data_IF_040866706810
#
_entry.id   IF_040866706810
#
_cell.length_a   1.000
_cell.length_b   1.000
_cell.length_c   1.000
_cell.angle_alpha   90.00
_cell.angle_beta   90.00
_cell.angle_gamma   90.00
#
_symmetry.space_group_name_H-M   'P 1'
#
loop_
_entity.id
_entity.type
_entity.pdbx_description
1 polymer ?
#
# COMPACT_ATOMS: atom_id res chain seq x y z
N UNK A 1 53.96 -29.30 5.35
CA UNK A 1 53.53 -30.83 4.22
C UNK A 1 52.42 -31.56 4.96
N UNK A 2 51.74 -32.02 3.99
CA UNK A 2 51.50 -32.76 2.43
C UNK A 2 50.46 -32.66 2.18
N UNK A 3 49.80 -32.28 1.09
CA UNK A 3 49.66 -32.78 -0.19
C UNK A 3 49.15 -33.94 -0.63
N UNK A 4 48.14 -33.95 -1.13
CA UNK A 4 47.79 -35.28 -2.60
C UNK A 4 46.47 -35.86 -1.74
N UNK A 5 45.65 -36.43 -2.66
CA UNK A 5 45.48 -36.26 -4.88
C UNK A 5 44.07 -37.02 -4.72
N UNK A 6 43.56 -36.29 -5.84
CA UNK A 6 43.13 -37.37 -6.98
C UNK A 6 42.01 -38.28 -7.19
N UNK A 7 40.44 -37.77 -7.85
CA UNK A 7 40.08 -39.15 -8.70
C UNK A 7 38.38 -38.27 -8.81
N UNK A 8 37.95 -37.81 -10.46
CA UNK A 8 37.50 -38.50 -11.42
C UNK A 8 36.71 -39.64 -11.02
N UNK A 9 35.55 -39.82 -12.08
CA UNK A 9 34.39 -39.06 -13.25
C UNK A 9 33.49 -39.91 -13.19
N UNK A 10 32.21 -39.46 -14.23
CA UNK A 10 30.85 -40.40 -14.32
C UNK A 10 29.83 -40.02 -14.85
N UNK A 11 29.96 -39.88 -16.03
CA UNK A 11 29.07 -39.18 -16.87
C UNK A 11 28.01 -40.18 -16.62
N UNK A 12 26.40 -39.90 -16.60
CA UNK A 12 24.65 -40.75 -17.41
C UNK A 12 24.10 -39.40 -18.23
N UNK A 13 23.91 -39.49 -19.46
CA UNK A 13 23.01 -38.98 -20.12
C UNK A 13 21.67 -39.96 -19.84
N UNK A 14 20.41 -39.14 -19.95
CA UNK A 14 19.31 -39.55 -20.36
C UNK A 14 18.41 -38.56 -21.05
N UNK A 15 18.19 -37.88 -22.03
CA UNK A 15 17.20 -37.39 -22.75
C UNK A 15 15.86 -38.40 -23.30
N UNK A 16 14.78 -37.82 -22.59
CA UNK A 16 13.38 -38.56 -23.87
C UNK A 16 12.59 -37.95 -23.75
N UNK A 17 12.10 -37.34 -24.68
CA UNK A 17 11.16 -37.27 -25.65
C UNK A 17 10.12 -36.34 -25.48
N UNK A 18 9.97 -34.87 -26.08
CA UNK A 18 8.72 -34.78 -26.47
C UNK A 18 7.79 -35.35 -26.86
N UNK A 19 6.63 -35.20 -26.80
CA UNK A 19 4.99 -35.03 -27.21
C UNK A 19 4.35 -33.57 -27.27
N UNK A 20 4.36 -33.13 -28.55
CA UNK A 20 3.26 -32.23 -29.26
C UNK A 20 1.73 -32.94 -29.26
N UNK A 21 1.02 -32.06 -29.19
CA UNK A 21 -0.44 -32.96 -29.57
C UNK A 21 -1.37 -31.34 -29.69
N UNK A 22 -1.32 -30.64 -31.21
CA UNK A 22 -2.39 -29.81 -32.05
C UNK A 22 -2.93 -30.18 -32.54
N UNK A 23 -4.67 -30.44 -32.17
CA UNK A 23 -5.69 -30.17 -33.54
C UNK A 23 -6.95 -29.74 -32.78
N UNK A 24 -7.35 -28.64 -33.95
CA UNK A 24 -8.85 -28.32 -34.55
C UNK A 24 -9.99 -28.64 -33.82
N UNK A 25 -10.72 -27.15 -33.92
CA UNK A 25 -11.94 -26.91 -33.52
C UNK A 25 -12.97 -27.98 -34.56
N UNK A 26 -14.33 -27.43 -33.52
CA UNK A 26 -15.91 -27.75 -34.25
C UNK A 26 -16.86 -26.55 -33.85
N UNK A 27 -16.94 -25.29 -34.71
CA UNK A 27 -18.23 -24.78 -34.72
C UNK A 27 -19.56 -25.52 -34.60
N UNK A 28 -20.17 -24.65 -33.74
CA UNK A 28 -21.64 -24.97 -34.05
C UNK A 28 -22.77 -24.11 -34.42
N UNK A 29 -23.43 -24.00 -35.31
CA UNK A 29 -24.44 -23.40 -35.97
C UNK A 29 -25.44 -22.97 -35.19
N UNK A 30 -26.21 -21.98 -34.09
CA UNK A 30 -27.50 -22.22 -34.30
C UNK A 30 -28.54 -21.46 -34.95
N UNK A 31 -29.63 -21.78 -35.64
CA UNK A 31 -30.15 -21.40 -36.39
C UNK A 31 -31.24 -20.23 -36.66
N UNK A 32 -31.59 -19.43 -37.41
CA UNK A 32 -32.91 -19.00 -37.35
C UNK A 32 -34.33 -19.17 -37.09
N UNK A 33 -35.68 -18.43 -36.78
CA UNK A 33 -36.94 -18.38 -37.28
C UNK A 33 -37.35 -16.99 -36.84
N UNK A 34 -37.42 -16.45 -38.14
CA UNK A 34 -38.10 -15.34 -38.66
C UNK A 34 -39.83 -15.69 -38.00
N UNK A 35 -40.26 -14.72 -37.83
CA UNK A 35 -41.52 -13.82 -37.59
C UNK A 35 -41.58 -12.38 -37.40
N UNK A 36 -41.74 -11.39 -38.04
CA UNK A 36 -42.49 -11.69 -38.61
C UNK A 36 -43.16 -10.01 -39.68
N UNK A 37 -42.87 -9.42 -40.66
CA UNK A 37 -42.71 -7.83 -41.06
C UNK A 37 -44.34 -7.58 -40.99
N UNK A 38 -44.01 -6.02 -40.47
CA UNK A 38 -45.36 -5.26 -41.56
C UNK A 38 -44.77 -3.90 -41.60
N UNK A 39 -44.71 -3.53 -43.27
CA UNK A 39 -43.87 -2.87 -44.11
C UNK A 39 -44.57 -1.80 -43.84
N UNK A 40 -43.72 -0.39 -43.79
CA UNK A 40 -44.13 0.89 -44.81
C UNK A 40 -42.63 1.25 -45.04
N UNK A 41 -42.09 2.07 -46.68
CA UNK A 41 -40.86 2.08 -47.47
C UNK A 41 -40.97 3.86 -46.95
N UNK A 42 -39.60 4.03 -47.49
CA UNK A 42 -39.12 5.50 -47.01
C UNK A 42 -39.47 6.63 -47.85
N UNK A 43 -39.07 7.49 -46.42
CA UNK A 43 -38.95 9.22 -47.09
C UNK A 43 -37.45 9.48 -46.29
N UNK A 44 -36.18 10.01 -46.83
CA UNK A 44 -35.32 10.52 -46.90
C UNK A 44 -35.03 11.69 -47.72
N UNK A 45 -34.48 12.89 -47.76
CA UNK A 45 -33.82 13.61 -46.56
C UNK A 45 -34.06 15.07 -46.17
N UNK A 46 -34.43 15.58 -44.69
CA UNK A 46 -34.41 16.68 -44.93
C UNK A 46 -33.23 16.75 -43.62
N UNK A 47 -32.23 17.61 -44.08
CA UNK A 47 -31.02 17.82 -42.78
C UNK A 47 -31.93 18.62 -41.58
N UNK A 48 -31.38 18.19 -40.68
CA UNK A 48 -31.26 19.14 -39.35
C UNK A 48 -30.43 18.13 -38.00
N UNK A 49 -29.29 17.64 -37.63
CA UNK A 49 -29.11 17.44 -36.83
C UNK A 49 -28.93 18.40 -35.91
N UNK A 50 -29.96 18.83 -34.99
CA UNK A 50 -29.27 19.75 -33.90
C UNK A 50 -28.52 18.38 -32.56
N UNK A 51 -27.85 18.91 -32.22
CA UNK A 51 -27.18 17.77 -31.13
C UNK A 51 -27.69 17.58 -29.70
N UNK A 52 -27.67 16.35 -29.46
CA UNK A 52 -28.39 16.27 -28.18
C UNK A 52 -27.41 17.02 -27.18
N UNK A 53 -27.74 18.03 -26.51
CA UNK A 53 -26.97 18.72 -25.54
C UNK A 53 -26.72 17.37 -24.14
N UNK A 54 -25.01 16.83 -24.05
CA UNK A 54 -25.18 16.32 -23.34
C UNK A 54 -24.16 17.25 -22.07
N UNK A 55 -24.91 17.92 -21.26
CA UNK A 55 -24.59 18.92 -20.20
C UNK A 55 -23.32 17.79 -19.14
N UNK A 56 -22.25 18.23 -19.60
CA UNK A 56 -21.16 18.16 -19.09
C UNK A 56 -21.40 18.49 -17.56
N UNK A 57 -21.63 17.61 -16.56
CA UNK A 57 -21.18 18.06 -15.30
C UNK A 57 -20.35 18.70 -14.99
N UNK A 58 -20.11 19.90 -14.73
CA UNK A 58 -19.15 20.95 -14.39
C UNK A 58 -18.59 20.22 -12.99
N UNK A 59 -17.58 20.06 -13.17
CA UNK A 59 -16.83 19.72 -11.52
C UNK A 59 -17.04 20.52 -10.99
N UNK A 60 -17.34 20.98 -9.93
CA UNK A 60 -17.50 21.74 -8.70
C UNK A 60 -16.30 21.82 -8.01
N UNK A 61 -15.81 22.64 -9.02
CA UNK A 61 -14.32 23.12 -7.98
C UNK A 61 -14.71 23.79 -6.69
N UNK A 62 -14.22 22.56 -5.48
CA UNK A 62 -14.14 22.45 -4.68
C UNK A 62 -13.35 23.67 -3.78
N UNK A 63 -13.63 24.41 -2.76
CA UNK A 63 -13.15 24.95 -2.19
C UNK A 63 -11.22 24.20 -1.78
N UNK A 64 -10.36 24.77 -2.69
CA UNK A 64 -9.09 23.81 -1.99
C UNK A 64 -8.64 23.91 -0.59
N UNK A 65 -8.66 22.66 -0.54
CA UNK A 65 -8.04 22.27 0.91
C UNK A 65 -6.48 23.28 0.99
N UNK A 66 -6.70 23.97 1.58
CA UNK A 66 -5.20 24.43 2.02
C UNK A 66 -4.14 23.87 2.36
N UNK A 67 -2.56 24.26 1.70
CA UNK A 67 -1.49 23.61 1.36
C UNK A 67 -1.33 22.54 0.90
N UNK A 68 -2.51 21.62 0.73
CA UNK A 68 -2.61 20.82 -0.58
C UNK A 68 -2.39 21.11 -2.07
N UNK A 69 -1.53 20.10 -3.04
CA UNK A 69 -1.74 20.11 -4.31
C UNK A 69 -1.47 19.10 -4.85
N UNK A 70 -2.25 18.83 -5.52
CA UNK A 70 -1.95 17.53 -6.74
C UNK A 70 -1.28 17.54 -7.54
N UNK A 71 -0.27 16.52 -7.46
CA UNK A 71 1.42 16.50 -8.28
C UNK A 71 1.31 15.88 -9.55
N UNK A 72 0.60 14.39 -9.43
CA UNK A 72 0.59 13.35 -10.32
C UNK A 72 -0.33 12.49 -10.10
N UNK A 73 -0.38 11.37 -10.79
CA UNK A 73 -0.65 10.10 -10.72
C UNK A 73 -0.16 9.03 -11.43
N UNK A 74 -0.28 7.92 -10.46
CA UNK A 74 0.29 6.93 -10.16
C UNK A 74 -0.34 5.91 -10.90
N UNK A 75 -0.62 5.63 -12.29
CA UNK A 75 -1.46 4.92 -13.23
C UNK A 75 -0.62 3.39 -13.44
N UNK A 76 0.56 3.34 -12.98
CA UNK A 76 0.98 2.31 -12.84
C UNK A 76 1.23 1.38 -12.10
N UNK A 77 0.79 1.96 -10.90
CA UNK A 77 0.33 1.43 -9.65
C UNK A 77 -1.10 0.90 -9.06
N UNK A 78 -1.24 0.01 -9.13
CA UNK A 78 -3.06 -0.20 -8.65
C UNK A 78 -2.86 -0.31 -7.34
N UNK A 79 -3.82 0.65 -6.29
CA UNK A 79 -4.43 0.52 -5.00
C UNK A 79 -2.65 0.86 -4.49
N UNK A 80 -2.09 2.01 -5.23
CA UNK A 80 -0.75 2.32 -4.14
C UNK A 80 -1.50 2.37 -2.83
N UNK A 81 -0.51 1.63 -1.66
CA UNK A 81 -1.06 1.61 -0.43
C UNK A 81 -0.21 2.31 0.59
N UNK A 82 1.37 2.29 0.81
CA UNK A 82 2.76 3.05 1.14
C UNK A 82 3.71 3.78 0.46
N UNK A 83 4.17 4.43 1.01
CA UNK A 83 5.51 5.68 0.54
C UNK A 83 6.16 5.13 1.54
N UNK A 84 7.26 5.34 0.75
CA UNK A 84 8.75 5.21 0.73
C UNK A 84 9.90 6.55 0.55
N UNK A 85 10.75 7.23 0.97
CA UNK A 85 11.94 7.55 0.61
C UNK A 85 12.71 6.56 -0.10
N UNK A 86 13.41 7.23 -1.48
CA UNK A 86 14.52 6.23 -2.55
C UNK A 86 15.99 6.51 -1.98
N UNK A 87 15.80 8.03 -1.18
CA UNK A 87 17.11 8.36 -1.03
C UNK A 87 17.71 8.95 -2.36
N UNK A 88 17.18 9.28 -3.24
CA UNK A 88 17.05 9.95 -4.82
C UNK A 88 15.99 10.82 -4.74
N UNK A 89 16.51 12.36 -5.06
CA UNK A 89 15.51 13.05 -4.75
C UNK A 89 14.47 13.20 -6.14
N UNK A 90 13.65 13.48 -5.75
CA UNK A 90 12.33 13.50 -6.78
C UNK A 90 11.39 12.01 -7.22
N UNK A 91 11.91 10.69 -6.42
CA UNK A 91 11.67 9.24 -6.41
C UNK A 91 10.93 8.98 -5.05
N UNK A 92 9.96 7.65 -5.21
CA UNK A 92 9.37 7.10 -3.91
C UNK A 92 9.27 5.99 -4.33
N UNK A 93 9.28 5.27 -3.58
CA UNK A 93 9.06 3.80 -3.30
C UNK A 93 7.62 3.63 -3.00
N UNK A 94 6.65 3.24 -3.43
CA UNK A 94 5.55 2.09 -3.34
C UNK A 94 5.15 0.85 -3.60
N UNK A 95 4.29 0.38 -3.23
CA UNK A 95 3.96 -0.95 -3.38
C UNK A 95 2.02 -1.14 -3.57
N UNK A 96 1.50 -1.68 -4.17
CA UNK A 96 0.01 -2.40 -4.66
C UNK A 96 -0.37 -2.91 -3.18
N UNK A 97 -2.25 -2.59 -2.76
CA UNK A 97 -2.34 -3.03 -1.94
C UNK A 97 -2.67 -4.85 -1.97
N UNK A 98 -3.43 -5.55 -1.15
CA UNK A 98 -4.02 -6.75 -0.92
C UNK A 98 -4.21 -7.07 -2.75
N UNK A 99 -4.29 -8.47 -2.72
CA UNK A 99 -4.34 -9.03 -3.88
C UNK A 99 -3.92 -9.25 -5.37
N UNK A 100 -2.60 -7.93 -5.25
CA UNK A 100 -1.46 -7.40 -5.56
C UNK A 100 -0.23 -8.48 -5.66
N UNK A 101 0.66 -8.92 -6.77
CA UNK A 101 1.90 -9.40 -6.63
C UNK A 101 3.06 -8.30 -5.60
N UNK A 102 3.78 -8.96 -5.31
CA UNK A 102 4.67 -8.36 -4.32
C UNK A 102 5.82 -7.61 -5.47
N UNK A 103 5.15 -6.37 -5.73
CA UNK A 103 6.52 -5.80 -6.44
C UNK A 103 6.33 -4.45 -5.48
N UNK A 104 7.68 -4.03 -5.45
CA UNK A 104 7.86 -2.54 -4.85
C UNK A 104 8.29 -1.91 -6.23
N UNK A 105 7.43 -0.60 -6.32
CA UNK A 105 7.54 0.50 -7.34
C UNK A 105 8.46 1.56 -7.10
N UNK A 106 9.22 2.05 -8.51
CA UNK A 106 10.03 3.16 -7.93
C UNK A 106 9.39 4.18 -9.04
N UNK A 107 8.53 4.71 -8.04
CA UNK A 107 7.61 5.97 -9.19
C UNK A 107 8.46 7.31 -8.67
N UNK A 108 8.64 8.28 -9.87
CA UNK A 108 9.27 9.81 -10.26
C UNK A 108 7.56 10.64 -9.88
N UNK A 109 7.94 11.43 -9.16
CA UNK A 109 7.33 12.08 -8.29
C UNK A 109 6.43 13.20 -9.63
N UNK A 110 6.87 13.93 -10.59
CA UNK A 110 6.34 14.81 -11.29
C UNK A 110 5.49 14.78 -12.46
N UNK A 111 5.99 13.31 -12.34
CA UNK A 111 4.81 12.29 -13.54
C UNK A 111 4.10 11.62 -13.06
N UNK A 112 4.61 10.85 -11.78
CA UNK A 112 3.66 10.14 -11.44
C UNK A 112 4.14 8.22 -11.70
N UNK A 113 5.17 8.63 -13.03
CA UNK A 113 5.51 7.33 -13.96
C UNK A 113 6.51 6.55 -12.72
N UNK A 114 6.18 5.30 -13.25
CA UNK A 114 6.92 3.59 -12.84
C UNK A 114 8.59 4.04 -13.59
N UNK A 115 9.53 4.39 -13.01
CA UNK A 115 10.97 3.88 -13.38
C UNK A 115 11.51 2.34 -12.87
N UNK A 116 11.09 2.12 -12.16
CA UNK A 116 11.39 1.01 -11.92
C UNK A 116 10.55 -0.12 -11.31
N UNK A 117 11.33 -1.03 -11.20
CA UNK A 117 9.91 -2.39 -10.21
C UNK A 117 11.22 -3.33 -9.96
N UNK A 118 10.42 -4.23 -8.44
CA UNK A 118 11.29 -4.43 -7.78
C UNK A 118 10.75 -5.82 -7.45
N UNK A 119 10.45 -6.56 -7.92
CA UNK A 119 9.63 -8.32 -7.78
C UNK A 119 10.25 -8.83 -6.60
N UNK A 120 9.64 -8.84 -5.48
CA UNK A 120 10.16 -9.44 -3.93
C UNK A 120 10.27 -10.57 -3.89
N UNK A 121 10.90 -11.40 -3.20
CA UNK A 121 11.36 -12.92 -3.20
C UNK A 121 10.44 -13.39 -2.26
N UNK A 122 9.03 -12.94 -2.00
CA UNK A 122 8.29 -13.40 -0.98
C UNK A 122 6.77 -13.63 -1.07
N UNK A 123 6.37 -14.19 -0.28
CA UNK A 123 4.13 -14.24 -0.90
C UNK A 123 3.69 -13.09 -0.07
N UNK A 124 2.89 -11.86 -0.70
CA UNK A 124 2.48 -11.07 -0.12
C UNK A 124 0.95 -11.85 0.17
N UNK A 125 0.53 -11.58 1.73
CA UNK A 125 -0.72 -12.28 2.22
C UNK A 125 -1.49 -10.86 2.19
N UNK A 126 -0.98 -9.71 3.25
CA UNK A 126 -1.72 -7.88 2.92
C UNK A 126 -0.61 -7.31 3.38
N UNK A 127 -0.38 -6.68 2.21
CA UNK A 127 0.94 -5.89 2.50
C UNK A 127 0.18 -4.27 2.64
N UNK A 128 0.31 -4.14 3.63
CA UNK A 128 -0.52 -2.78 3.71
C UNK A 128 0.72 -1.24 3.93
N UNK A 129 1.79 -1.55 4.51
CA UNK A 129 2.69 -0.25 4.87
C UNK A 129 4.19 -0.03 4.07
N UNK A 130 4.93 0.75 4.47
CA UNK A 130 6.36 0.35 3.97
C UNK A 130 7.03 1.72 4.61
N UNK A 131 7.63 1.39 5.56
CA UNK A 131 8.74 2.25 5.99
C UNK A 131 10.59 2.34 6.13
N UNK A 132 10.90 3.24 6.04
CA UNK A 132 12.15 2.94 6.09
C UNK A 132 13.46 3.69 7.44
N UNK A 133 14.70 2.83 7.46
CA UNK A 133 15.62 3.28 7.97
C UNK A 133 16.58 4.19 7.82
N UNK A 134 17.32 4.82 8.40
CA UNK A 134 18.32 5.58 8.53
C UNK A 134 19.99 5.85 7.45
N UNK A 135 19.52 3.86 7.18
CA UNK A 135 20.92 3.23 5.86
C UNK A 135 20.53 3.13 4.96
N UNK A 136 19.09 3.26 4.98
CA UNK A 136 18.23 2.54 3.70
C UNK A 136 17.10 1.46 3.47
N UNK A 137 17.42 0.75 4.62
CA UNK A 137 16.38 -0.48 4.47
C UNK A 137 14.89 -0.08 4.71
N UNK A 138 14.20 -0.85 4.02
CA UNK A 138 13.13 -0.90 3.45
C UNK A 138 12.27 -1.84 4.71
N UNK A 139 11.13 -1.39 5.13
CA UNK A 139 10.26 -3.02 6.24
C UNK A 139 9.06 -2.11 5.98
N UNK A 140 8.36 -3.63 4.53
CA UNK A 140 7.08 -3.62 4.64
C UNK A 140 6.53 -4.49 4.86
N UNK A 141 4.85 -4.04 6.00
CA UNK A 141 4.48 -5.08 6.84
C UNK A 141 3.51 -4.98 6.16
N UNK A 142 3.23 -6.67 6.37
CA UNK A 142 2.60 -7.61 5.82
C UNK A 142 1.68 -8.44 6.71
N UNK A 143 1.25 -7.37 7.20
CA UNK A 143 0.05 -7.40 8.81
C UNK A 143 -1.43 -6.93 8.89
N UNK A 144 -1.51 -6.37 7.80
CA UNK A 144 -3.06 -6.37 7.12
C UNK A 144 -3.92 -7.72 7.45
N UNK A 145 -4.93 -7.08 8.65
CA UNK A 145 -5.27 -8.27 9.50
C UNK A 145 -7.23 -7.76 9.56
N UNK A 146 -7.97 -7.09 8.15
CA UNK A 146 -8.89 -7.45 7.74
C UNK A 146 -10.11 -7.80 8.91
N UNK A 147 -9.84 -9.20 8.90
CA UNK A 147 -10.97 -10.17 9.46
C UNK A 147 -10.83 -10.36 10.96
N UNK A 148 -9.25 -9.76 11.64
CA UNK A 148 -8.55 -10.10 12.98
C UNK A 148 -8.39 -11.98 13.42
N UNK A 149 -7.73 -12.37 12.34
CA UNK A 149 -7.85 -13.54 13.14
C UNK A 149 -6.91 -13.81 12.10
N UNK A 150 -5.62 -13.29 11.60
CA UNK A 150 -4.10 -13.73 11.36
C UNK A 150 -3.29 -13.85 12.03
N UNK A 151 -2.53 -14.93 12.23
CA UNK A 151 -1.15 -15.60 13.49
C UNK A 151 -0.30 -15.35 12.48
N UNK A 152 0.13 -14.70 11.57
CA UNK A 152 1.08 -15.45 10.35
C UNK A 152 1.71 -13.46 10.26
N UNK A 153 1.61 -12.69 10.82
CA UNK A 153 1.87 -11.53 10.78
C UNK A 153 3.26 -11.52 10.51
N UNK A 154 3.85 -10.51 9.86
CA UNK A 154 5.24 -10.51 9.03
C UNK A 154 5.57 -9.29 8.73
N UNK A 155 6.87 -8.03 9.29
CA UNK A 155 7.48 -7.65 8.23
C UNK A 155 8.86 -7.89 7.83
N UNK A 156 8.40 -7.78 6.42
CA UNK A 156 9.74 -7.72 5.47
C UNK A 156 10.42 -6.91 5.44
N UNK A 157 11.80 -7.42 5.97
CA UNK A 157 13.15 -6.05 5.60
C UNK A 157 14.08 -6.34 4.74
N UNK A 158 14.37 -5.14 3.96
CA UNK A 158 15.43 -5.62 2.55
C UNK A 158 16.57 -4.43 2.49
N UNK A 159 17.07 -4.63 1.88
CA UNK A 159 17.58 -3.20 1.38
C UNK A 159 17.55 -3.23 -0.07
N UNK A 160 16.57 -2.66 -0.71
CA UNK A 160 16.39 -2.39 -2.27
C UNK A 160 18.31 -2.11 -3.23
N UNK A 161 19.29 -1.67 -2.73
CA UNK A 161 20.19 -2.40 -3.33
C UNK A 161 20.58 -3.82 -3.53
N UNK A 162 19.91 -4.67 -2.56
CA UNK A 162 19.83 -5.88 -2.88
C UNK A 162 18.92 -6.85 -2.65
N UNK A 163 17.61 -6.28 -3.04
CA UNK A 163 16.18 -6.96 -2.61
C UNK A 163 15.88 -8.20 -2.65
N UNK A 164 16.93 -9.02 -3.20
CA UNK A 164 16.69 -10.38 -3.33
C UNK A 164 16.77 -11.33 -1.20
N UNK A 165 17.55 -10.27 -1.09
CA UNK A 165 18.17 -10.95 0.69
C UNK A 165 16.87 -9.96 1.85
N UNK A 166 15.91 -10.75 1.59
CA UNK A 166 14.74 -10.49 2.89
C UNK A 166 14.33 -10.96 4.10
N UNK A 167 14.59 -10.08 5.03
CA UNK A 167 14.75 -10.61 6.22
C UNK A 167 12.99 -10.90 7.08
N UNK A 168 12.72 -11.76 7.84
CA UNK A 168 11.43 -11.62 8.40
C UNK A 168 11.74 -11.16 10.08
N UNK A 169 10.52 -10.22 10.26
CA UNK A 169 10.18 -9.78 11.69
C UNK A 169 8.80 -10.64 11.87
N UNK A 170 8.74 -12.12 12.78
CA UNK A 170 7.24 -12.33 12.71
C UNK A 170 6.86 -11.69 14.01
N UNK A 171 5.65 -11.46 14.56
CA UNK A 171 4.51 -10.94 15.22
C UNK A 171 3.73 -11.78 16.09
N UNK A 172 3.35 -11.36 17.08
CA UNK A 172 1.88 -11.46 17.44
C UNK A 172 1.68 -10.42 18.45
N UNK A 173 0.27 -9.96 18.58
CA UNK A 173 -0.16 -9.07 19.51
C UNK A 173 0.08 -9.44 20.62
N UNK A 174 0.39 -8.83 21.63
CA UNK A 174 0.22 -9.63 23.50
C UNK A 174 -1.21 -9.59 23.98
N UNK A 175 -2.14 -9.37 23.33
CA UNK A 175 -3.33 -9.11 23.50
C UNK A 175 -4.48 -9.53 22.96
N UNK A 176 -4.08 -10.39 21.70
CA UNK A 176 -4.76 -10.92 20.93
C UNK A 176 -5.30 -12.60 21.32
N UNK A 177 -6.23 -12.76 22.19
CA UNK A 177 -6.47 -14.31 22.77
C UNK A 177 -7.41 -14.89 21.81
N UNK A 178 -8.18 -14.13 20.92
CA UNK A 178 -8.95 -15.00 20.24
C UNK A 178 -9.06 -14.51 18.15
N UNK A 179 -8.96 -15.42 17.65
CA UNK A 179 -8.51 -14.80 16.41
C UNK A 179 -9.95 -15.70 15.61
N UNK A 180 -10.68 -15.12 15.04
CA UNK A 180 -11.24 -13.73 15.69
C UNK A 180 -11.86 -13.44 16.94
N UNK A 181 -11.44 -11.92 17.40
CA UNK A 181 -12.09 -11.78 18.43
C UNK A 181 -13.41 -11.34 18.36
N UNK A 182 -14.19 -11.44 19.42
CA UNK A 182 -15.87 -10.68 19.38
C UNK A 182 -15.50 -9.05 18.06
N UNK A 183 -16.83 -8.99 17.44
CA UNK A 183 -16.30 -7.51 16.77
C UNK A 183 -16.45 -6.80 17.59
N UNK A 184 -16.80 -5.86 18.46
CA UNK A 184 -16.56 -5.34 19.67
C UNK A 184 -14.77 -4.81 19.80
N UNK A 185 -14.05 -5.98 19.79
CA UNK A 185 -12.77 -6.16 20.32
C UNK A 185 -11.67 -6.15 18.98
N UNK A 186 -12.11 -6.39 18.02
CA UNK A 186 -11.74 -5.58 16.65
C UNK A 186 -11.07 -4.94 16.60
N UNK A 187 -9.96 -5.13 16.90
CA UNK A 187 -8.47 -3.77 16.93
C UNK A 187 -7.09 -4.47 17.23
N UNK A 188 -7.08 -5.64 15.92
CA UNK A 188 -5.83 -6.55 15.81
C UNK A 188 -5.17 -5.91 14.16
N UNK A 189 -6.44 -5.34 13.39
CA UNK A 189 -5.92 -5.00 12.27
C UNK A 189 -4.65 -4.16 12.43
N UNK A 190 -3.76 -4.03 11.45
CA UNK A 190 -2.42 -3.07 11.06
C UNK A 190 -2.69 -2.78 9.73
N UNK A 191 -1.83 -1.55 9.34
CA UNK A 191 -2.26 -1.18 8.17
C UNK A 191 -1.04 0.03 8.06
N UNK A 192 -0.57 0.60 9.09
CA UNK A 192 0.22 1.71 9.10
C UNK A 192 1.51 0.87 9.86
N UNK A 193 2.77 1.58 9.71
CA UNK A 193 3.95 0.99 10.37
C UNK A 193 5.26 1.80 10.16
N UNK A 194 6.04 2.49 10.82
CA UNK A 194 6.61 3.50 11.25
C UNK A 194 8.34 2.80 11.97
N UNK A 195 9.47 3.02 10.79
CA UNK A 195 10.58 2.95 11.90
C UNK A 195 10.99 4.05 12.49
N UNK A 196 11.37 3.68 13.84
CA UNK A 196 12.02 4.68 14.23
C UNK A 196 13.16 4.34 15.40
N UNK A 197 14.47 4.93 15.38
CA UNK A 197 15.46 3.99 16.74
C UNK A 197 15.82 3.09 16.92
N UNK A 198 16.09 1.87 15.80
CA UNK A 198 16.06 0.55 16.03
C UNK A 198 14.78 -0.09 16.23
N UNK A 199 13.70 0.27 16.19
CA UNK A 199 12.37 -0.50 16.38
C UNK A 199 11.35 -0.08 15.14
N UNK A 200 10.45 -0.60 14.81
CA UNK A 200 9.43 -0.70 13.99
C UNK A 200 8.20 -0.55 15.01
N UNK A 201 7.24 0.46 14.49
CA UNK A 201 6.24 0.37 15.73
C UNK A 201 4.66 0.21 14.57
N UNK A 202 3.80 -0.22 15.30
CA UNK A 202 2.52 -0.63 14.29
C UNK A 202 1.20 0.28 14.56
N UNK A 203 0.63 0.27 13.89
CA UNK A 203 -0.44 1.46 14.33
C UNK A 203 -1.61 0.53 13.83
N UNK A 204 -2.91 0.42 14.65
CA UNK A 204 -4.00 -0.81 14.07
C UNK A 204 -5.38 0.30 13.90
N UNK A 205 -5.46 -0.35 12.35
CA UNK A 205 -6.87 0.02 12.29
C UNK A 205 -8.09 -0.69 13.33
N UNK A 206 -8.94 0.22 13.98
CA UNK A 206 -10.04 -0.45 14.77
C UNK A 206 -10.89 -0.69 14.10
N UNK A 207 -10.82 -2.20 13.13
CA UNK A 207 -12.46 -2.56 12.76
C UNK A 207 -13.71 -2.76 13.76
N UNK A 208 -13.36 -2.45 15.50
CA UNK A 208 -14.49 -2.87 16.33
C UNK A 208 -15.65 -1.66 16.44
N UNK A 209 -14.58 -1.02 17.33
CA UNK A 209 -15.36 0.14 18.26
C UNK A 209 -14.98 1.58 17.17
N UNK A 210 -13.91 1.72 16.30
CA UNK A 210 -13.44 2.78 15.05
C UNK A 210 -13.13 4.08 16.15
N UNK A 211 -12.52 3.68 17.95
CA UNK A 211 -12.31 4.91 19.01
C UNK A 211 -10.90 4.53 19.33
N UNK A 212 -10.13 3.79 18.62
CA UNK A 212 -9.39 3.91 19.17
C UNK A 212 -8.09 3.64 18.14
N UNK A 213 -6.69 3.93 17.54
CA UNK A 213 -5.89 3.41 17.20
C UNK A 213 -4.77 2.87 18.05
N UNK A 214 -4.23 1.26 18.34
CA UNK A 214 -3.65 0.78 19.45
C UNK A 214 -2.15 1.11 18.78
N UNK A 215 -0.76 1.31 19.57
CA UNK A 215 0.44 1.37 18.93
C UNK A 215 0.98 0.32 19.34
N UNK A 216 1.91 -0.47 19.26
CA UNK A 216 2.58 -1.24 19.24
C UNK A 216 4.07 -1.15 19.12
N UNK A 217 5.10 -1.94 19.33
CA UNK A 217 6.34 -1.56 18.75
C UNK A 217 6.96 -3.33 18.40
N UNK A 218 7.97 -3.63 17.82
CA UNK A 218 8.69 -4.48 17.96
C UNK A 218 10.27 -4.38 16.98
N UNK A 219 10.97 -5.05 17.58
CA UNK A 219 12.79 -4.65 16.89
C UNK A 219 12.82 -4.68 15.88
N UNK A 220 13.80 -3.74 15.31
CA UNK A 220 13.93 -3.96 13.40
C UNK A 220 14.42 -4.83 12.81
N UNK A 221 14.95 -6.01 14.02
CA UNK A 221 16.29 -7.44 13.58
C UNK A 221 15.29 -8.60 13.34
N UNK A 222 15.68 -9.33 12.43
CA UNK A 222 15.12 -10.46 12.28
C UNK A 222 14.86 -11.42 13.21
N UNK A 223 13.80 -12.20 13.43
CA UNK A 223 13.52 -12.62 14.72
C UNK A 223 11.59 -13.06 14.87
N UNK A 224 10.89 -13.94 15.74
CA UNK A 224 9.79 -13.57 16.42
C UNK A 224 9.65 -13.39 17.44
N UNK A 225 8.69 -11.79 17.72
CA UNK A 225 8.34 -11.53 18.72
C UNK A 225 6.82 -11.30 19.38
N UNK A 226 6.52 -11.05 20.87
CA UNK A 226 5.37 -10.89 21.04
C UNK A 226 5.82 -9.19 20.72
N UNK A 227 5.11 -8.72 20.22
CA UNK A 227 4.42 -6.89 20.40
C UNK A 227 4.44 -6.14 21.93
N UNK A 228 4.94 -4.77 21.94
CA UNK A 228 4.86 -4.01 23.18
C UNK A 228 4.06 -3.54 22.90
N UNK A 229 2.65 -3.52 23.84
CA UNK A 229 1.83 -2.53 23.22
C UNK A 229 2.02 -1.37 23.99
N UNK A 230 2.09 -0.02 23.66
CA UNK A 230 2.77 1.30 24.04
C UNK A 230 1.76 1.98 24.53
N UNK A 231 0.10 2.17 23.65
CA UNK A 231 -0.95 3.48 23.67
C UNK A 231 -1.65 2.74 23.10
N UNK A 232 -3.25 3.26 23.41
CA UNK A 232 -4.10 3.94 22.26
C UNK A 232 -4.01 5.14 22.06
N UNK A 233 -4.16 5.34 21.16
CA UNK A 233 -4.38 6.99 20.04
C UNK A 233 -5.88 7.17 20.60
N UNK A 234 -6.18 8.14 20.90
CA UNK A 234 -8.06 8.97 20.48
C UNK A 234 -8.38 9.20 19.29
N UNK A 235 -8.19 8.09 18.30
CA UNK A 235 -8.22 8.84 16.89
C UNK A 235 -9.15 7.97 16.32
N UNK A 236 -10.59 8.56 15.33
CA UNK A 236 -11.52 7.20 15.12
C UNK A 236 -10.83 6.65 13.83
N UNK A 237 -10.50 5.25 14.30
CA UNK A 237 -9.62 4.49 13.99
C UNK A 237 -9.45 3.33 12.54
N UNK A 238 -9.82 4.47 11.82
CA UNK A 238 -9.46 3.99 10.44
C UNK A 238 -7.84 4.83 9.90
N UNK A 239 -6.97 4.09 10.32
CA UNK A 239 -5.98 4.58 9.99
C UNK A 239 -5.02 3.71 8.92
N UNK A 240 -4.27 4.48 8.14
CA UNK A 240 -4.15 3.81 6.69
C UNK A 240 -2.77 3.78 6.69
N UNK A 241 -1.88 4.86 7.12
CA UNK A 241 -0.55 5.33 7.01
C UNK A 241 -0.32 5.85 8.51
N UNK A 242 1.37 5.88 8.61
CA UNK A 242 1.75 6.62 9.30
C UNK A 242 4.03 6.88 8.91
N UNK A 243 3.73 8.51 9.77
CA UNK A 243 5.00 9.11 9.15
C UNK A 243 5.59 9.82 9.69
N UNK A 244 7.17 9.78 9.90
CA UNK A 244 7.51 10.84 10.95
C UNK A 244 8.29 11.89 10.90
N UNK A 245 8.47 12.81 10.75
CA UNK A 245 9.42 14.00 10.13
C UNK A 245 10.42 13.84 10.30
N UNK A 246 11.91 14.10 9.54
CA UNK A 246 13.00 13.88 9.46
C UNK A 246 13.76 14.20 11.29
N UNK A 247 13.27 15.51 11.48
CA UNK A 247 13.12 16.14 12.55
C UNK A 247 12.76 15.25 13.95
N UNK A 248 11.67 14.51 14.38
CA UNK A 248 11.32 13.13 14.81
C UNK A 248 10.92 13.86 15.62
N UNK A 249 9.85 15.42 15.07
CA UNK A 249 8.77 16.34 16.17
C UNK A 249 7.65 16.12 15.82
N UNK A 250 7.29 15.68 14.32
CA UNK A 250 5.81 15.32 14.12
C UNK A 250 5.42 14.18 13.32
N UNK A 251 4.31 13.64 14.15
CA UNK A 251 4.25 12.37 13.47
C UNK A 251 2.83 12.52 12.80
N UNK A 252 2.52 12.49 11.69
CA UNK A 252 1.23 11.99 10.95
C UNK A 252 1.02 10.82 10.52
N UNK A 253 -0.88 10.70 11.17
CA UNK A 253 -1.50 9.20 10.92
C UNK A 253 -2.74 9.77 9.94
N UNK A 254 -2.61 8.90 8.40
CA UNK A 254 -3.36 9.07 7.37
C UNK A 254 -4.64 8.13 7.92
N UNK A 255 -6.17 8.42 7.83
CA UNK A 255 -7.16 7.60 7.85
C UNK A 255 -8.20 8.41 6.97
N UNK A 256 -8.18 7.61 5.67
CA UNK A 256 -9.29 7.90 4.38
C UNK A 256 -9.15 9.62 4.04
N UNK A 257 -9.78 10.16 4.32
CA UNK A 257 -10.42 11.71 3.92
C UNK A 257 -10.01 12.50 5.14
N UNK A 258 -8.82 11.89 6.00
CA UNK A 258 -8.61 13.20 7.41
C UNK A 258 -6.83 12.38 7.54
N UNK A 259 -6.60 13.57 8.14
CA UNK A 259 -5.00 13.65 8.76
C UNK A 259 -4.78 13.87 10.04
N UNK A 260 -4.18 13.28 10.95
CA UNK A 260 -4.09 13.46 12.58
C UNK A 260 -2.58 14.35 12.50
N UNK A 261 -2.41 14.95 12.79
CA UNK A 261 -0.53 15.92 13.21
C UNK A 261 -0.58 15.70 14.34
N UNK A 262 0.61 15.22 15.12
CA UNK A 262 0.89 15.48 16.49
C UNK A 262 2.01 16.04 16.40
N UNK A 263 2.75 16.65 17.38
CA UNK A 263 3.52 17.37 17.62
C UNK A 263 4.53 17.42 18.65
N UNK A 264 5.57 17.18 18.46
CA UNK A 264 6.52 17.27 20.38
C UNK A 264 7.69 16.83 20.26
N UNK A 265 8.34 17.28 20.92
CA UNK A 265 9.80 17.00 20.87
C UNK A 265 10.55 15.71 20.83
N UNK A 266 9.93 14.50 20.87
CA UNK A 266 10.20 13.37 20.60
C UNK A 266 8.80 12.17 20.07
N UNK A 267 9.24 11.22 20.13
CA UNK A 267 8.35 9.86 19.43
C UNK A 267 7.50 9.91 21.03
N UNK A 268 7.90 9.64 22.22
CA UNK A 268 7.25 9.02 23.37
C UNK A 268 6.18 10.36 23.68
N UNK A 269 6.87 11.65 23.10
CA UNK A 269 6.22 12.97 23.71
C UNK A 269 4.63 13.28 22.39
N UNK A 270 5.09 12.55 21.42
CA UNK A 270 3.86 12.40 20.36
C UNK A 270 2.94 11.36 20.12
N UNK A 271 3.11 10.44 20.64
CA UNK A 271 2.38 9.46 21.26
C UNK A 271 1.41 9.42 22.15
N UNK A 272 1.72 10.66 23.37
CA UNK A 272 0.60 11.39 24.43
C UNK A 272 0.15 12.89 23.79
N UNK A 273 0.45 13.04 22.63
CA UNK A 273 -0.12 14.27 22.23
C UNK A 273 -1.35 14.33 21.81
N UNK A 274 -2.13 15.36 22.10
CA UNK A 274 -3.72 15.25 20.70
C UNK A 274 -3.02 15.63 19.39
N UNK A 275 -3.99 15.14 18.50
CA UNK A 275 -3.24 15.32 17.74
C UNK A 275 -4.45 16.68 16.93
N UNK A 276 -3.79 17.06 16.18
CA UNK A 276 -5.02 18.61 15.20
C UNK A 276 -5.31 17.46 14.29
N UNK A 277 -6.45 17.56 14.02
CA UNK A 277 -7.45 16.91 12.91
C UNK A 277 -7.47 17.82 11.80
N UNK A 278 -6.97 17.36 10.36
CA UNK A 278 -7.06 18.09 9.78
C UNK A 278 -7.89 17.15 8.65
N UNK A 279 -9.06 17.84 8.09
CA UNK A 279 -9.89 17.00 6.60
C UNK A 279 -9.55 17.48 5.39
N UNK A 280 -9.30 16.32 4.91
CA UNK A 280 -9.03 15.83 3.43
C UNK A 280 -10.53 15.43 2.73
N UNK A 281 -11.41 16.08 2.89
CA UNK A 281 -12.69 15.52 2.23
C UNK A 281 -12.60 15.94 0.57
N UNK A 282 -13.10 14.88 -0.09
CA UNK A 282 -12.76 15.01 -1.31
C UNK A 282 -11.36 14.52 -1.90
N UNK A 283 -10.56 14.49 -1.27
CA UNK A 283 -9.47 13.85 -1.89
C UNK A 283 -8.94 12.20 -2.24
N UNK A 284 -9.79 11.42 -1.97
CA UNK A 284 -10.36 10.29 -1.94
C UNK A 284 -9.70 9.44 -0.38
N UNK A 285 -9.59 8.50 -0.83
CA UNK A 285 -8.56 7.31 0.18
C UNK A 285 -7.45 7.03 -0.03
N UNK A 286 -7.06 8.38 1.06
CA UNK A 286 -5.48 8.27 1.38
C UNK A 286 -5.20 7.29 2.02
N UNK A 287 -3.72 6.65 1.26
CA UNK A 287 -3.05 5.62 1.78
C UNK A 287 -2.15 5.94 2.13
N UNK A 288 -0.96 5.93 1.46
CA UNK A 288 0.64 6.61 1.77
C UNK A 288 0.65 8.13 2.19
N UNK A 289 1.75 8.27 3.27
CA UNK A 289 2.37 9.43 3.42
C UNK A 289 3.64 9.41 3.70
N UNK A 290 4.77 10.13 3.14
CA UNK A 290 5.66 10.28 3.33
C UNK A 290 6.36 12.06 3.79
N UNK A 291 7.39 11.92 4.67
CA UNK A 291 7.25 13.44 4.55
C UNK A 291 9.24 13.47 3.68
N UNK A 292 9.15 14.37 3.23
CA UNK A 292 10.58 15.26 2.33
C UNK A 292 11.37 15.65 2.93
N UNK A 293 10.41 16.79 3.72
CA UNK A 293 11.32 18.04 4.76
C UNK A 293 10.40 17.70 5.84
N UNK A 294 10.89 18.64 7.04
CA UNK A 294 10.24 18.76 8.11
C UNK A 294 8.99 18.91 8.25
N UNK A 295 8.32 19.84 6.97
CA UNK A 295 7.15 20.39 6.75
C UNK A 295 6.62 19.60 5.24
N UNK A 296 6.99 19.24 4.64
CA UNK A 296 6.40 18.71 3.15
C UNK A 296 6.08 17.13 3.28
N UNK A 297 4.89 16.89 3.11
CA UNK A 297 4.60 15.25 2.86
C UNK A 297 4.16 15.46 1.58
N UNK A 298 4.38 14.12 1.27
CA UNK A 298 3.44 13.26 -0.02
C UNK A 298 2.80 12.71 0.44
N UNK A 299 1.16 12.48 -0.14
CA UNK A 299 0.40 11.81 -0.11
C UNK A 299 -0.44 11.06 -1.25
N UNK A 300 -0.43 9.53 -1.49
CA UNK A 300 -0.78 9.00 -2.21
C UNK A 300 -2.35 8.47 -2.07
N UNK A 301 -3.37 8.29 -2.87
CA UNK A 301 -5.01 7.66 -2.63
C UNK A 301 -4.72 6.28 -3.50
N UNK A 302 -5.65 5.34 -2.85
CA UNK A 302 -6.11 4.21 -3.54
C UNK A 302 -6.08 4.13 -5.28
N UNK A 303 -7.00 5.42 -5.72
CA UNK A 303 -7.24 6.15 -7.09
C UNK A 303 -6.15 6.68 -7.62
N UNK A 304 -4.94 6.49 -7.28
CA UNK A 304 -3.49 6.54 -7.75
C UNK A 304 -3.30 8.48 -7.68
N UNK A 305 -4.00 9.07 -6.78
CA UNK A 305 -3.69 10.25 -7.20
C UNK A 305 -2.38 10.63 -5.80
N UNK A 306 -1.71 11.11 -6.47
CA UNK A 306 -0.44 11.82 -5.62
C UNK A 306 -0.51 13.32 -5.44
N UNK A 307 -0.05 14.19 -3.92
CA UNK A 307 -0.58 15.50 -3.79
C UNK A 307 0.62 15.53 -3.06
N UNK A 308 0.96 17.30 -2.80
CA UNK A 308 2.17 17.04 -1.60
C UNK A 308 1.43 18.08 -0.70
N UNK A 309 1.57 17.89 0.26
CA UNK A 309 0.95 19.05 1.35
C UNK A 309 2.36 19.81 2.24
N UNK A 310 1.81 20.88 2.62
CA UNK A 310 2.71 22.15 3.19
C UNK A 310 2.36 21.88 4.93
N UNK A 311 3.23 21.04 5.91
CA UNK A 311 2.91 21.51 7.37
C UNK A 311 2.78 22.92 7.60
N UNK A 312 2.62 23.03 8.30
CA UNK A 312 2.46 25.30 9.23
C UNK A 312 3.58 24.64 10.16
#
# INVERSE_FOLDING_TARGET
MAAGAYGTGGFFSSDFTQHMRTLWIAATLAGTLLSGCSEAQPSQPDTSATPLNVSSKKDKKGEGIDHLKRVSKLDDVRESSGLALTGESGTLYTHSDDGNPPILYRIRIEDGKTVAQIDMPVQSRDWESITRDDVGNLYIGDVGNNNNDRRDLVIHRLNPLNPQIVQEIKLKYPDQTEFPPKKKQRNFDCEATLWYDGQVYLFTKDRGQQETSKVYTVPDRPGSYTAKLLTKLAIPGEVTDATLSPNGRRLVLMAREEMFVFEGENLAALLKAKPERISLKGVGQTEGAVFTTDSLLYISTEQGALYEYELK
#
